data_IF_960469939945
#
_entry.id   IF_960469939945
#
_cell.length_a   1.000
_cell.length_b   1.000
_cell.length_c   1.000
_cell.angle_alpha   90.00
_cell.angle_beta   90.00
_cell.angle_gamma   90.00
#
_symmetry.space_group_name_H-M   'P 1'
#
loop_
_entity.id
_entity.type
_entity.pdbx_description
1 polymer ?
#
# COMPACT_ATOMS: atom_id res chain seq x y z
N UNK A 1 -69.23 -20.03 -20.94
CA UNK A 1 -68.64 -20.37 -19.68
C UNK A 1 -67.38 -19.93 -20.71
N UNK A 2 -66.91 -18.28 -20.26
CA UNK A 2 -65.83 -18.11 -21.17
C UNK A 2 -65.14 -16.53 -20.60
N UNK A 3 -64.44 -16.91 -19.99
CA UNK A 3 -63.24 -16.61 -18.98
C UNK A 3 -61.99 -16.94 -19.51
N UNK A 4 -61.69 -15.39 -20.29
CA UNK A 4 -60.49 -15.68 -20.70
C UNK A 4 -60.58 -14.10 -21.93
N UNK A 5 -59.92 -13.05 -21.10
CA UNK A 5 -59.46 -11.91 -21.76
C UNK A 5 -59.26 -10.67 -20.91
N UNK A 6 -58.29 -10.42 -20.11
CA UNK A 6 -57.74 -9.24 -19.81
C UNK A 6 -56.28 -8.96 -19.44
N UNK A 7 -55.55 -9.42 -20.52
CA UNK A 7 -54.05 -9.10 -20.44
C UNK A 7 -54.20 -7.47 -21.22
N UNK A 8 -54.25 -6.85 -20.10
CA UNK A 8 -54.01 -5.11 -19.90
C UNK A 8 -52.50 -5.70 -20.63
N UNK A 9 -52.77 -4.45 -21.76
CA UNK A 9 -51.45 -3.93 -22.50
C UNK A 9 -50.24 -3.30 -21.96
N UNK A 10 -49.01 -4.09 -21.25
CA UNK A 10 -48.28 -3.48 -20.73
C UNK A 10 -47.63 -2.40 -21.49
N UNK A 11 -47.51 -1.18 -20.78
CA UNK A 11 -46.88 -0.01 -21.16
C UNK A 11 -45.82 -0.22 -21.70
N UNK A 12 -45.18 -0.54 -23.03
CA UNK A 12 -44.10 -0.64 -23.28
C UNK A 12 -43.07 0.83 -23.00
N UNK A 13 -43.34 2.07 -22.43
CA UNK A 13 -43.17 2.70 -22.13
C UNK A 13 -42.40 2.34 -20.27
N UNK A 14 -43.29 1.60 -19.98
CA UNK A 14 -42.63 1.10 -18.56
C UNK A 14 -42.01 0.08 -18.70
N UNK A 15 -42.03 -0.92 -19.56
CA UNK A 15 -40.73 -1.85 -19.88
C UNK A 15 -39.37 -1.75 -20.04
N UNK A 16 -39.08 -0.48 -21.21
CA UNK A 16 -38.31 0.32 -21.67
C UNK A 16 -37.54 0.87 -19.86
N UNK A 17 -38.22 1.52 -19.01
CA UNK A 17 -37.68 2.45 -18.40
C UNK A 17 -36.88 1.39 -17.23
N UNK A 18 -37.45 0.26 -16.82
CA UNK A 18 -37.13 -0.88 -16.29
C UNK A 18 -36.01 -1.28 -16.62
N UNK A 19 -35.65 -1.79 -18.29
CA UNK A 19 -34.44 -2.35 -18.57
C UNK A 19 -33.49 -0.99 -18.67
N UNK A 20 -34.09 0.00 -18.61
CA UNK A 20 -33.07 1.14 -18.69
C UNK A 20 -32.24 1.10 -17.03
N UNK A 21 -33.22 0.49 -15.71
CA UNK A 21 -32.71 1.21 -14.43
C UNK A 21 -32.27 -0.23 -14.06
N UNK A 22 -32.00 -1.69 -14.84
CA UNK A 22 -31.36 -2.60 -14.72
C UNK A 22 -30.22 -2.46 -15.08
N UNK A 23 -30.18 -2.07 -16.65
CA UNK A 23 -28.87 -1.73 -16.81
C UNK A 23 -27.98 -0.67 -16.01
N UNK A 24 -28.78 0.06 -15.49
CA UNK A 24 -27.87 1.20 -14.63
C UNK A 24 -27.29 0.65 -13.22
N UNK A 25 -28.00 -0.13 -12.55
CA UNK A 25 -27.76 -0.95 -11.29
C UNK A 25 -26.59 -1.98 -12.15
N UNK A 26 -26.08 -2.44 -12.39
CA UNK A 26 -25.39 -3.40 -13.37
C UNK A 26 -24.33 -2.68 -13.57
N UNK A 27 -24.00 -1.35 -13.84
CA UNK A 27 -23.18 -0.80 -13.52
C UNK A 27 -22.24 -0.08 -12.77
N UNK A 28 -23.45 -0.14 -11.67
CA UNK A 28 -23.19 0.25 -10.10
C UNK A 28 -22.32 -0.62 -9.64
N UNK A 29 -22.47 -1.97 -9.77
CA UNK A 29 -21.93 -2.93 -8.97
C UNK A 29 -20.44 -3.07 -9.92
N UNK A 30 -19.64 -2.53 -10.77
CA UNK A 30 -18.24 -2.62 -10.78
C UNK A 30 -17.99 -2.66 -9.13
N UNK A 31 -17.23 -4.19 -8.87
CA UNK A 31 -16.55 -4.50 -7.91
C UNK A 31 -14.91 -4.02 -8.51
N UNK A 32 -14.75 -2.82 -7.66
CA UNK A 32 -13.64 -2.44 -7.42
C UNK A 32 -12.90 -3.57 -6.52
N UNK A 33 -12.54 -4.64 -7.42
CA UNK A 33 -11.50 -5.30 -7.02
C UNK A 33 -10.27 -4.32 -7.33
N UNK A 34 -10.05 -3.96 -5.83
CA UNK A 34 -8.79 -3.76 -4.90
C UNK A 34 -7.69 -4.57 -5.33
N UNK A 35 -6.93 -4.98 -6.38
CA UNK A 35 -6.16 -5.16 -6.86
C UNK A 35 -5.22 -5.47 -5.39
N UNK A 36 -4.92 -6.13 -4.50
CA UNK A 36 -4.38 -6.23 -3.73
C UNK A 36 -3.29 -6.61 -4.48
N UNK A 37 -1.98 -5.93 -4.65
CA UNK A 37 -1.22 -6.18 -5.58
C UNK A 37 -0.34 -6.72 -4.33
N UNK A 38 -0.16 -8.27 -4.40
CA UNK A 38 0.91 -9.18 -3.81
C UNK A 38 1.69 -8.90 -4.51
N UNK A 39 2.57 -8.35 -4.24
CA UNK A 39 3.96 -7.89 -4.74
C UNK A 39 4.39 -9.50 -4.21
N UNK A 40 4.89 -10.12 -5.12
CA UNK A 40 5.33 -11.07 -5.40
C UNK A 40 7.01 -10.74 -4.32
N UNK A 41 6.54 -10.91 -3.23
CA UNK A 41 7.76 -10.54 -1.99
C UNK A 41 9.45 -11.08 -2.72
N UNK A 42 9.82 -10.40 -3.34
CA UNK A 42 11.15 -10.43 -3.66
C UNK A 42 11.87 -10.65 -2.33
N UNK A 43 12.88 -11.00 -2.02
CA UNK A 43 14.16 -10.43 -0.67
C UNK A 43 14.17 -8.92 -0.92
N UNK A 44 14.32 -8.16 -0.09
CA UNK A 44 14.33 -6.70 -0.07
C UNK A 44 15.68 -6.00 0.94
N UNK A 45 16.47 -5.32 0.98
CA UNK A 45 16.76 -4.55 1.78
C UNK A 45 15.86 -3.37 2.04
N UNK A 46 15.30 -3.25 3.52
CA UNK A 46 15.31 -1.98 3.85
C UNK A 46 15.93 -0.97 4.62
N UNK A 47 16.11 0.37 4.23
CA UNK A 47 17.01 1.31 4.97
C UNK A 47 15.67 2.34 5.46
N UNK A 48 16.24 1.90 6.51
CA UNK A 48 15.40 3.19 7.50
C UNK A 48 16.77 4.79 7.54
N UNK A 49 16.06 5.58 6.95
CA UNK A 49 16.76 6.88 6.94
C UNK A 49 16.25 7.77 8.26
N UNK A 50 17.28 8.71 9.19
CA UNK A 50 16.51 9.27 9.91
C UNK A 50 15.99 10.62 9.22
N UNK A 51 16.94 11.30 8.50
CA UNK A 51 17.00 12.05 8.05
C UNK A 51 15.58 12.59 6.52
N UNK A 52 15.75 13.62 6.34
CA UNK A 52 14.63 13.74 5.30
C UNK A 52 15.18 13.33 3.56
N UNK A 53 14.25 13.20 3.03
CA UNK A 53 14.91 12.98 1.81
C UNK A 53 15.94 13.95 1.02
N UNK A 54 15.84 14.83 1.00
CA UNK A 54 16.89 16.06 0.42
C UNK A 54 17.57 15.86 0.95
N UNK A 55 18.22 15.12 2.09
CA UNK A 55 19.79 15.22 2.88
C UNK A 55 20.46 14.18 2.21
N UNK A 56 21.75 15.56 1.67
CA UNK A 56 22.71 15.23 0.42
C UNK A 56 23.41 13.99 0.73
N UNK A 57 24.01 13.68 2.30
CA UNK A 57 24.89 12.74 2.45
C UNK A 57 24.44 10.81 2.49
N UNK A 58 23.43 10.87 3.20
CA UNK A 58 22.00 10.21 3.14
C UNK A 58 21.91 9.48 1.88
N UNK A 59 21.26 10.42 1.12
CA UNK A 59 20.84 10.19 -0.69
C UNK A 59 22.12 9.76 -1.31
N UNK A 60 23.20 10.00 -0.77
CA UNK A 60 24.56 9.20 -1.63
C UNK A 60 24.39 7.97 -0.78
N UNK A 61 23.95 7.67 0.13
CA UNK A 61 24.65 6.47 0.40
C UNK A 61 23.35 5.16 0.01
N UNK A 62 22.03 5.74 -0.02
CA UNK A 62 20.57 5.28 -0.19
C UNK A 62 21.05 5.47 -2.07
N UNK A 63 21.55 5.73 -2.75
CA UNK A 63 21.36 5.75 -3.97
C UNK A 63 22.68 3.92 -4.04
N UNK A 64 23.77 4.75 -3.65
CA UNK A 64 25.15 3.55 -3.82
C UNK A 64 24.66 1.97 -3.51
N UNK A 65 23.90 1.91 -2.19
CA UNK A 65 23.09 0.86 -1.57
C UNK A 65 21.91 0.61 -3.33
N UNK A 66 21.27 1.48 -3.52
CA UNK A 66 20.32 1.13 -4.27
C UNK A 66 21.31 0.68 -5.92
N UNK A 67 22.16 1.53 -6.27
CA UNK A 67 23.21 0.81 -7.67
C UNK A 67 23.77 -0.65 -7.40
N UNK A 68 24.60 -0.54 -6.35
CA UNK A 68 24.56 -2.56 -5.96
C UNK A 68 23.98 -3.25 -6.54
N UNK A 69 22.46 -3.48 -6.44
CA UNK A 69 21.81 -4.17 -6.12
C UNK A 69 20.82 -3.71 -7.54
N UNK A 70 20.60 -2.96 -8.33
CA UNK A 70 20.34 -2.89 -9.53
C UNK A 70 19.91 -3.69 -10.26
N UNK A 71 21.46 -4.38 -10.48
CA UNK A 71 21.14 -5.60 -11.42
C UNK A 71 20.39 -7.06 -11.03
N UNK A 72 20.31 -7.48 -9.93
CA UNK A 72 19.64 -7.99 -9.21
C UNK A 72 18.20 -8.51 -8.93
N UNK A 73 17.52 -9.06 -10.44
CA UNK A 73 16.21 -8.95 -9.97
C UNK A 73 14.95 -9.45 -8.99
N UNK A 74 16.40 -10.19 -8.26
CA UNK A 74 15.90 -10.93 -6.66
C UNK A 74 15.67 -10.02 -5.83
N UNK A 75 16.32 -8.87 -5.62
CA UNK A 75 16.11 -7.79 -4.98
C UNK A 75 15.87 -6.42 -4.97
N UNK A 76 15.04 -6.16 -4.15
CA UNK A 76 14.62 -4.96 -3.62
C UNK A 76 15.19 -4.17 -2.99
N UNK A 77 15.41 -2.25 -3.11
CA UNK A 77 15.49 -1.57 -2.07
C UNK A 77 14.31 -0.88 -1.65
N UNK A 78 13.95 -0.53 -0.69
CA UNK A 78 12.77 0.35 0.19
C UNK A 78 13.66 1.04 0.77
N UNK A 79 13.59 2.36 1.06
CA UNK A 79 14.28 3.08 1.84
C UNK A 79 12.56 4.05 2.33
N UNK A 80 12.57 4.41 4.06
CA UNK A 80 11.32 5.11 5.06
C UNK A 80 12.65 5.70 5.40
N UNK A 81 11.63 7.18 5.12
CA UNK A 81 12.32 8.31 5.74
C UNK A 81 11.44 9.10 7.17
N UNK A 82 12.35 8.61 8.47
CA UNK A 82 11.68 9.31 9.62
C UNK A 82 11.35 10.85 9.75
N UNK A 83 12.58 11.55 8.71
CA UNK A 83 12.26 13.10 8.72
C UNK A 83 12.73 13.92 10.50
N UNK A 84 13.25 12.88 11.48
CA UNK A 84 13.18 13.42 12.83
C UNK A 84 13.79 14.37 13.04
N UNK A 85 14.63 14.90 11.83
CA UNK A 85 15.35 16.45 12.50
C UNK A 85 14.53 17.24 12.79
N UNK A 86 13.03 17.53 12.49
CA UNK A 86 12.43 18.21 12.67
C UNK A 86 11.27 17.58 13.91
N UNK A 87 11.11 16.72 14.37
CA UNK A 87 10.13 16.27 15.05
C UNK A 87 10.53 15.39 16.56
N UNK A 88 10.86 16.36 18.01
CA UNK A 88 10.91 15.51 19.13
C UNK A 88 9.96 14.93 19.78
N UNK A 89 8.93 14.24 18.90
CA UNK A 89 7.59 14.09 19.21
C UNK A 89 7.49 12.22 19.47
N UNK A 90 7.48 11.85 20.89
CA UNK A 90 7.06 10.00 20.65
C UNK A 90 6.33 9.90 19.93
N UNK A 91 5.00 10.36 19.70
CA UNK A 91 3.76 10.22 19.42
C UNK A 91 4.18 9.82 17.79
N UNK A 92 4.76 11.16 16.90
CA UNK A 92 5.28 10.15 16.18
C UNK A 92 5.90 9.34 15.15
N UNK A 93 7.21 9.49 16.48
CA UNK A 93 7.84 7.89 16.28
C UNK A 93 6.88 6.69 16.41
N UNK A 94 6.00 6.77 17.41
CA UNK A 94 5.13 5.34 17.66
C UNK A 94 4.47 4.90 16.53
N UNK A 95 3.86 6.40 15.63
CA UNK A 95 3.06 6.09 14.13
C UNK A 95 3.96 5.97 13.22
N UNK A 96 5.47 5.95 12.92
CA UNK A 96 6.11 5.78 12.24
C UNK A 96 6.66 3.88 12.01
N UNK A 97 6.34 3.36 13.80
CA UNK A 97 6.85 2.00 14.10
C UNK A 97 5.82 1.75 13.56
N UNK A 98 4.21 1.68 14.00
CA UNK A 98 2.65 1.42 13.26
C UNK A 98 3.00 1.37 11.98
N UNK A 99 3.55 2.28 11.28
CA UNK A 99 3.00 2.14 9.70
C UNK A 99 4.33 1.21 9.23
N UNK A 100 5.80 1.05 9.78
CA UNK A 100 6.47 -0.22 9.14
C UNK A 100 6.01 -1.56 9.86
N UNK A 101 5.37 -1.65 10.99
CA UNK A 101 5.11 -3.23 11.10
C UNK A 101 3.88 -3.27 10.26
N UNK A 102 2.56 -2.07 9.82
CA UNK A 102 1.47 -2.78 8.53
C UNK A 102 2.21 -3.07 7.28
N UNK A 103 3.62 -2.44 7.30
CA UNK A 103 4.17 -2.69 5.67
C UNK A 103 5.15 -3.48 5.78
N UNK A 104 5.90 -4.25 6.53
CA UNK A 104 7.19 -4.80 6.27
C UNK A 104 6.53 -5.66 7.31
N UNK A 105 6.05 -5.88 8.70
CA UNK A 105 5.95 -6.73 9.56
C UNK A 105 5.20 -8.45 9.38
N UNK A 106 4.81 -8.58 7.98
CA UNK A 106 4.74 -10.02 7.30
C UNK A 106 5.66 -10.90 6.93
N UNK A 107 6.81 -9.78 6.31
CA UNK A 107 7.79 -10.08 5.80
C UNK A 107 9.57 -9.55 6.31
N UNK A 108 10.08 -10.54 6.51
CA UNK A 108 11.61 -10.07 6.91
C UNK A 108 12.53 -9.41 6.05
N UNK A 109 13.01 -8.65 6.05
CA UNK A 109 13.92 -8.17 5.10
C UNK A 109 15.79 -8.95 5.18
N UNK A 110 16.10 -9.07 4.06
CA UNK A 110 17.14 -9.69 4.01
C UNK A 110 18.33 -9.09 4.52
N UNK A 111 18.31 -7.85 4.34
CA UNK A 111 18.97 -6.61 4.93
C UNK A 111 18.05 -5.44 5.76
N UNK A 112 18.73 -4.54 6.73
CA UNK A 112 18.32 -3.68 7.69
C UNK A 112 19.57 -3.11 7.71
N UNK A 113 19.32 -1.49 7.15
CA UNK A 113 20.12 -0.87 7.11
C UNK A 113 19.52 0.37 7.43
N UNK A 114 20.42 0.88 9.07
CA UNK A 114 19.56 1.92 9.96
C UNK A 114 20.47 3.19 9.65
N UNK A 115 20.04 4.48 8.54
CA UNK A 115 21.31 5.59 8.72
C UNK A 115 20.40 6.52 9.72
N UNK A 116 21.72 7.17 10.38
CA UNK A 116 21.38 8.26 11.52
C UNK A 116 20.99 7.58 13.01
N UNK A 117 21.34 8.33 13.74
CA UNK A 117 21.23 8.02 15.49
C UNK A 117 19.71 7.87 15.93
N UNK A 118 18.85 8.62 15.03
CA UNK A 118 17.69 8.30 15.76
C UNK A 118 16.82 7.04 15.12
N UNK A 119 17.66 6.27 14.09
CA UNK A 119 17.03 4.92 13.54
C UNK A 119 17.55 3.88 14.46
N UNK A 120 18.23 4.44 15.45
CA UNK A 120 19.01 2.99 16.30
C UNK A 120 18.18 2.70 17.17
N UNK A 121 17.26 4.13 17.58
CA UNK A 121 16.48 4.16 18.52
C UNK A 121 15.20 3.23 18.14
N UNK A 122 14.80 2.62 17.00
CA UNK A 122 13.92 1.45 16.19
C UNK A 122 14.52 0.31 16.34
N UNK A 123 15.88 -0.11 16.59
CA UNK A 123 16.67 -1.37 16.38
C UNK A 123 15.94 -2.29 17.49
N UNK A 124 15.66 -1.98 18.69
CA UNK A 124 15.18 -3.02 20.20
C UNK A 124 13.59 -3.48 19.30
N UNK A 125 12.71 -2.35 18.62
CA UNK A 125 11.56 -2.76 18.35
C UNK A 125 11.43 -3.34 17.11
N UNK A 126 12.63 -3.33 16.26
CA UNK A 126 12.38 -4.10 14.85
C UNK A 126 12.67 -5.21 15.08
N UNK A 127 13.68 -5.64 16.46
CA UNK A 127 14.37 -6.62 16.65
C UNK A 127 12.92 -8.12 16.99
N UNK A 128 11.90 -7.36 17.73
CA UNK A 128 10.57 -7.81 18.00
C UNK A 128 9.68 -8.18 17.14
N UNK A 129 9.51 -7.42 15.74
CA UNK A 129 8.71 -7.59 15.00
C UNK A 129 9.22 -8.57 13.83
N UNK A 130 10.06 -9.04 13.83
CA UNK A 130 11.28 -10.39 13.05
C UNK A 130 12.21 -11.33 14.03
#
# INVERSE_FOLDING_TARGET
MTLFTNIKSFDKSFLLKLWLSLILYQLSVCPVSAQKDTMDIKDYILIINTYTESFPWSNRLISTATNFVKDDPKLAVYTEHMNMIMIDNDSILDQFKDNLFDRYGSHRPRMLLLLGNSSLILKKDLRKMW
#
